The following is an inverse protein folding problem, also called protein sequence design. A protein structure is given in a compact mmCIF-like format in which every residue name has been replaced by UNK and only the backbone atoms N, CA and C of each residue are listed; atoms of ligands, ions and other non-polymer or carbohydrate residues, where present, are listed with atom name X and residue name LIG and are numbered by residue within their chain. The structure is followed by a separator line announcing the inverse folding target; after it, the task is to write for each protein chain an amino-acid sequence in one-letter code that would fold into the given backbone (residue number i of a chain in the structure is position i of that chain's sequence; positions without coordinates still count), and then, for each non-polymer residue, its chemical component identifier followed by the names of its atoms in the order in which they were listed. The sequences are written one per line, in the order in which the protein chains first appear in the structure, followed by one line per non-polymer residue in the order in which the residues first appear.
data_IF_401287092715
#
_entry.id   IF_401287092715
#
_cell.length_a   1.000
_cell.length_b   1.000
_cell.length_c   1.000
_cell.angle_alpha   90.00
_cell.angle_beta   90.00
_cell.angle_gamma   90.00
#
_symmetry.space_group_name_H-M   'P 1'
#
loop_
_entity.id
_entity.type
_entity.pdbx_description
1 polymer ?
#
# COMPACT_ATOMS: atom_id res chain seq x y z
N UNK A 1 6.85 11.18 -14.95
CA UNK A 1 6.60 9.93 -14.83
C UNK A 1 6.10 8.49 -15.61
N UNK A 2 7.24 7.93 -16.06
CA UNK A 2 7.04 6.87 -16.79
C UNK A 2 6.30 6.02 -15.84
N UNK A 3 4.66 6.00 -16.15
CA UNK A 3 4.05 4.66 -15.96
C UNK A 3 4.00 3.32 -16.22
N UNK A 4 5.52 2.50 -15.27
CA UNK A 4 5.54 1.37 -15.85
C UNK A 4 4.41 0.16 -15.47
N UNK A 5 4.11 -0.57 -15.92
CA UNK A 5 2.75 -1.44 -16.37
C UNK A 5 3.42 -2.39 -15.46
N UNK A 6 3.21 -2.07 -13.74
CA UNK A 6 3.19 -3.12 -12.64
C UNK A 6 2.04 -4.48 -13.11
N UNK A 7 2.17 -5.70 -12.54
CA UNK A 7 1.36 -6.79 -12.12
C UNK A 7 0.73 -6.25 -10.89
N UNK A 8 -0.99 -6.74 -11.11
CA UNK A 8 -1.45 -6.76 -9.55
C UNK A 8 -0.42 -7.72 -9.03
N UNK A 9 -1.05 -7.82 -7.57
CA UNK A 9 -0.30 -8.47 -6.59
C UNK A 9 -1.20 -9.89 -6.69
N UNK A 10 -0.42 -11.05 -6.32
CA UNK A 10 -1.17 -12.12 -6.31
C UNK A 10 -1.50 -12.39 -4.37
N UNK A 11 -2.35 -13.63 -4.58
CA UNK A 11 -2.64 -13.64 -3.18
C UNK A 11 -2.02 -14.18 -2.07
N UNK A 12 -1.16 -14.53 -2.37
CA UNK A 12 -0.01 -14.93 -1.35
C UNK A 12 0.75 -13.29 -0.98
N UNK A 13 0.80 -12.88 -2.00
CA UNK A 13 1.37 -11.41 -1.40
C UNK A 13 0.39 -10.77 -0.84
N UNK A 14 -0.96 -10.75 -0.64
CA UNK A 14 -1.79 -9.76 0.04
C UNK A 14 -1.58 -10.70 0.92
N UNK A 15 -1.87 -11.90 1.77
CA UNK A 15 -2.18 -12.46 2.84
C UNK A 15 -0.59 -12.26 3.56
N UNK A 16 0.41 -11.86 2.86
CA UNK A 16 1.85 -11.56 3.46
C UNK A 16 1.38 -10.54 4.06
N UNK A 17 1.23 -9.31 3.49
CA UNK A 17 1.01 -7.99 3.37
C UNK A 17 0.13 -7.98 4.55
N UNK A 18 -0.93 -8.50 4.76
CA UNK A 18 -1.66 -8.63 5.97
C UNK A 18 -1.18 -8.55 7.00
N UNK A 19 -0.63 -10.24 7.19
CA UNK A 19 0.25 -10.23 8.23
C UNK A 19 1.53 -9.88 8.75
N UNK A 20 2.14 -8.36 7.97
CA UNK A 20 2.99 -7.94 8.02
C UNK A 20 2.59 -6.91 8.69
N UNK A 21 1.23 -6.03 8.11
CA UNK A 21 0.36 -5.38 8.85
C UNK A 21 -0.08 -5.27 10.22
N UNK A 22 -0.39 -6.57 10.73
CA UNK A 22 -1.16 -6.83 11.89
C UNK A 22 0.14 -6.80 12.86
N UNK A 23 1.06 -7.72 12.14
CA UNK A 23 2.71 -8.34 13.11
C UNK A 23 3.12 -6.79 13.20
N UNK A 24 3.11 -5.63 12.66
CA UNK A 24 4.30 -4.25 12.86
C UNK A 24 3.25 -3.11 13.10
N UNK A 25 1.82 -3.47 13.26
CA UNK A 25 1.31 -1.97 13.15
C UNK A 25 0.93 -1.94 15.06
N UNK A 26 0.00 -0.79 14.94
CA UNK A 26 -0.16 -0.83 16.00
C UNK A 26 -1.71 -0.16 16.17
N UNK A 27 -2.38 0.55 16.75
CA UNK A 27 -3.75 0.72 17.13
C UNK A 27 -4.13 2.49 15.65
N UNK A 28 -2.95 2.94 15.78
CA UNK A 28 -3.41 3.94 14.65
C UNK A 28 -3.00 3.86 12.88
N UNK A 29 -1.83 2.65 12.93
CA UNK A 29 -1.66 2.16 11.57
C UNK A 29 -2.89 1.22 10.93
N UNK A 30 -2.53 1.52 9.10
CA UNK A 30 -3.67 0.31 8.34
C UNK A 30 -3.00 -1.23 9.27
N UNK A 31 -4.39 -1.78 9.04
CA UNK A 31 -4.07 -3.11 9.99
C UNK A 31 -5.17 -4.37 8.74
N UNK A 32 -5.54 -3.69 7.60
CA UNK A 32 -5.61 -4.73 6.93
C UNK A 32 -5.15 -4.32 5.81
N UNK A 33 -5.34 -5.06 4.37
CA UNK A 33 -4.93 -4.78 3.01
C UNK A 33 -6.37 -3.93 2.04
N UNK A 34 -7.79 -4.45 2.90
CA UNK A 34 -8.16 -3.14 2.12
C UNK A 34 -8.23 -1.74 2.62
N UNK A 35 -7.82 -1.44 3.81
CA UNK A 35 -7.69 -0.01 4.53
C UNK A 35 -6.48 0.57 3.49
N UNK A 36 -5.31 -0.42 3.26
CA UNK A 36 -4.47 -0.20 2.52
C UNK A 36 -4.67 0.14 1.20
N UNK A 37 -5.42 -0.44 0.48
CA UNK A 37 -5.79 -0.05 -0.55
C UNK A 37 -6.42 1.39 -1.14
N UNK A 38 -7.25 1.17 0.00
CA UNK A 38 -8.35 2.85 -0.19
C UNK A 38 -7.03 3.70 0.23
N UNK A 39 -5.98 3.32 1.61
CA UNK A 39 -5.00 4.83 2.05
C UNK A 39 -3.83 4.91 0.52
N UNK A 40 -3.92 3.61 -0.10
CA UNK A 40 -2.95 3.94 -1.30
C UNK A 40 -3.36 4.31 -2.45
N UNK A 41 -4.62 4.46 -2.97
CA UNK A 41 -5.79 4.98 -3.75
C UNK A 41 -6.26 6.43 -3.57
N UNK A 42 -6.00 7.17 -2.35
CA UNK A 42 -6.18 8.06 -1.71
C UNK A 42 -4.74 9.04 -2.28
N UNK A 43 -3.88 8.27 -1.93
CA UNK A 43 -2.53 9.03 -2.12
C UNK A 43 -2.53 9.09 -3.64
N UNK A 44 -3.01 8.63 -4.50
CA UNK A 44 -2.61 8.59 -6.15
C UNK A 44 -3.61 9.44 -6.94
N UNK A 45 -4.58 9.53 -6.14
CA UNK A 45 -6.15 10.03 -6.99
C UNK A 45 -5.78 11.37 -6.46
N UNK A 46 -4.61 12.32 -5.66
CA UNK A 46 -4.43 13.58 -5.58
C UNK A 46 -3.98 14.06 -7.21
N UNK A 47 -4.13 15.26 -6.56
CA UNK A 47 -3.52 16.19 -8.48
C UNK A 47 -2.38 16.63 -8.30
N UNK A 48 -1.39 16.34 -7.15
CA UNK A 48 -0.07 16.32 -6.44
C UNK A 48 0.56 15.00 -6.29
N UNK A 49 1.68 14.70 -6.71
CA UNK A 49 2.22 13.67 -5.58
C UNK A 49 2.85 13.85 -3.95
N UNK A 50 2.56 12.77 -3.21
CA UNK A 50 3.22 12.85 -2.25
C UNK A 50 4.48 12.14 -2.33
N UNK A 51 5.40 12.65 -1.35
CA UNK A 51 6.51 11.54 -1.41
C UNK A 51 6.51 10.56 -0.58
N UNK A 52 7.38 9.49 -1.15
CA UNK A 52 7.04 8.04 -0.63
C UNK A 52 7.21 7.61 0.68
N UNK A 53 8.20 8.75 1.29
CA UNK A 53 8.72 8.67 3.05
C UNK A 53 7.28 9.25 3.74
N UNK A 54 6.27 10.32 2.92
CA UNK A 54 5.44 10.99 3.55
C UNK A 54 4.14 9.73 3.84
N UNK A 55 4.00 9.52 2.96
CA UNK A 55 2.64 7.87 2.65
C UNK A 55 2.95 6.69 3.51
N UNK A 56 4.46 6.49 3.28
CA UNK A 56 5.01 5.17 3.69
C UNK A 56 4.63 5.13 5.39
N UNK A 57 5.83 6.44 6.18
CA UNK A 57 5.05 6.42 7.47
C UNK A 57 3.71 6.86 8.02
N UNK A 58 2.85 6.96 6.76
CA UNK A 58 1.61 7.43 7.25
C UNK A 58 0.83 6.41 7.80
N UNK A 59 1.48 4.91 7.23
CA UNK A 59 0.84 3.56 6.90
C UNK A 59 0.57 3.34 8.29
N UNK A 60 1.50 3.56 8.98
CA UNK A 60 2.56 3.68 10.69
C UNK A 60 1.60 4.62 11.48
N UNK A 61 0.60 5.41 11.08
CA UNK A 61 -0.38 6.11 12.14
C UNK A 61 0.59 7.29 12.45
N UNK A 62 1.42 7.75 11.54
CA UNK A 62 2.23 8.81 11.33
C UNK A 62 2.93 9.58 12.84
N UNK A 63 4.06 10.36 12.98
CA UNK A 63 4.88 10.38 14.45
C UNK A 63 6.28 9.73 14.02
N UNK A 64 6.78 9.60 15.72
CA UNK A 64 7.79 9.02 15.27
C UNK A 64 7.78 7.46 15.85
N UNK A 65 6.67 6.70 15.63
CA UNK A 65 6.27 5.14 15.28
C UNK A 65 6.84 4.49 14.18
N UNK A 66 8.10 3.50 14.11
CA UNK A 66 8.29 3.03 13.02
C UNK A 66 8.17 1.18 13.04
N UNK A 67 7.87 0.55 12.05
CA UNK A 67 7.69 -0.66 12.37
C UNK A 67 9.28 -1.23 12.67
N UNK A 68 9.09 -1.91 13.64
CA UNK A 68 10.24 -2.81 14.22
C UNK A 68 10.44 -4.16 13.84
N UNK A 69 10.63 -3.86 11.97
CA UNK A 69 11.05 -5.14 11.17
C UNK A 69 11.85 -5.97 12.19
N UNK A 70 11.40 -7.53 11.57
CA UNK A 70 12.65 -8.58 12.10
C UNK A 70 14.05 -8.27 10.99
N UNK A 71 13.74 -8.16 10.24
CA UNK A 71 14.98 -8.03 9.14
C UNK A 71 14.55 -7.32 7.85
N UNK A 72 15.83 -6.63 7.42
CA UNK A 72 15.94 -5.64 6.05
C UNK A 72 15.75 -6.17 5.13
N UNK A 73 15.13 -7.36 5.05
CA UNK A 73 14.69 -8.11 3.62
C UNK A 73 12.74 -8.08 3.81
N UNK A 74 11.95 -8.04 4.89
CA UNK A 74 10.81 -7.94 5.46
C UNK A 74 10.41 -6.56 5.17
N UNK A 75 11.13 -5.22 5.56
CA UNK A 75 11.07 -4.29 5.10
C UNK A 75 11.13 -3.92 3.80
N UNK A 76 12.08 -4.56 2.97
CA UNK A 76 12.38 -4.07 1.67
C UNK A 76 10.99 -4.48 0.51
N UNK A 77 11.12 -6.14 1.26
CA UNK A 77 9.53 -6.18 0.90
C UNK A 77 8.21 -5.76 0.97
N UNK A 78 8.61 -5.54 2.18
CA UNK A 78 6.59 -4.89 2.47
C UNK A 78 6.64 -3.39 1.33
N UNK A 79 7.97 -2.55 1.18
CA UNK A 79 7.91 -1.74 0.60
C UNK A 79 7.66 -1.53 -1.19
N UNK A 80 8.07 -2.29 -1.75
CA UNK A 80 8.16 -3.33 -2.76
C UNK A 80 6.68 -3.86 -3.06
N UNK A 81 6.45 -4.33 -1.87
CA UNK A 81 4.80 -4.19 -2.33
C UNK A 81 4.14 -3.42 -2.63
N UNK A 82 4.21 -2.48 -1.18
CA UNK A 82 2.85 -0.91 -1.79
C UNK A 82 3.22 -0.16 -2.93
N UNK A 83 4.50 -0.49 -2.91
CA UNK A 83 4.78 0.47 -4.60
C UNK A 83 4.26 -0.42 -5.65
N UNK A 84 4.49 -1.82 -5.85
CA UNK A 84 3.55 -2.31 -6.77
C UNK A 84 2.19 -2.35 -6.66
N UNK A 85 1.60 -2.51 -5.58
CA UNK A 85 -0.19 -1.93 -5.52
C UNK A 85 -0.26 -0.42 -5.74
N UNK A 86 0.21 0.44 -5.29
CA UNK A 86 0.28 1.86 -5.74
C UNK A 86 0.45 2.08 -7.34
N UNK A 87 1.21 1.43 -7.85
CA UNK A 87 1.60 1.71 -9.55
C UNK A 87 0.40 0.90 -10.11
N UNK A 88 -0.15 -0.03 -9.77
CA UNK A 88 -1.44 -0.82 -10.08
C UNK A 88 -2.45 -0.15 -10.13
N UNK A 89 -2.30 0.65 -9.09
CA UNK A 89 -4.03 0.90 -8.84
C UNK A 89 -4.04 2.86 -9.83
N UNK A 90 -2.36 3.28 -9.82
CA UNK A 90 -2.32 4.12 -10.96
C UNK A 90 -2.33 3.81 -11.88
N UNK A 91 -1.93 2.82 -12.64
CA UNK A 91 -2.07 2.50 -13.87
C UNK A 91 -3.70 2.50 -14.23
N UNK A 92 -4.29 2.21 -13.10
CA UNK A 92 -6.11 1.41 -13.72
C UNK A 92 -6.56 3.31 -13.70
N UNK A 93 -6.46 3.94 -12.68
CA UNK A 93 -6.85 5.32 -12.97
C UNK A 93 -6.95 5.98 -13.87
N UNK A 94 -5.31 5.57 -14.00
CA UNK A 94 -5.20 6.76 -15.80
C UNK A 94 -5.47 5.91 -17.10
N UNK A 95 -5.96 4.88 -17.24
CA UNK A 95 -5.64 4.24 -17.96
C UNK A 95 -7.19 3.50 -18.59
N UNK A 96 -8.07 3.43 -17.46
CA UNK A 96 -9.36 2.83 -17.31
C UNK A 96 -9.91 3.02 -16.17
N UNK A 97 -10.24 4.24 -15.65
CA UNK A 97 -10.59 5.17 -14.38
C UNK A 97 -12.32 4.53 -14.24
N UNK A 98 -12.83 3.91 -15.34
CA UNK A 98 -14.24 3.36 -15.44
C UNK A 98 -13.98 1.94 -14.38
N UNK A 99 -13.00 1.39 -14.84
CA UNK A 99 -12.70 -0.01 -14.30
C UNK A 99 -12.58 -0.27 -12.75
N UNK A 100 -12.43 0.93 -12.16
CA UNK A 100 -11.55 0.87 -10.91
C UNK A 100 -12.07 0.50 -9.87
N UNK A 101 -12.10 -0.53 -9.24
CA UNK A 101 -12.95 -1.65 -7.95
C UNK A 101 -12.39 -1.14 -6.71
N UNK A 102 -12.80 -0.60 -6.21
CA UNK A 102 -12.33 -0.97 -4.44
C UNK A 102 -11.78 -2.40 -3.98
N UNK A 103 -11.00 -2.45 -3.20
CA UNK A 103 -10.73 -4.12 -2.71
C UNK A 103 -11.58 -3.70 -1.10
N UNK A 104 -12.80 -4.58 -1.09
CA UNK A 104 -13.03 -4.74 0.73
C UNK A 104 -12.84 -6.59 0.76
N UNK A 105 -12.46 -7.07 1.80
CA UNK A 105 -12.09 -7.78 2.39
C UNK A 105 -14.26 -7.97 3.33
N UNK A 106 -14.33 -8.87 2.78
CA UNK A 106 -15.82 -9.58 2.87
C UNK A 106 -15.09 -10.70 4.16
N UNK A 107 -15.40 -10.32 5.45
CA UNK A 107 -14.93 -10.92 6.89
C UNK A 107 -15.92 -11.86 6.69
#
# INVERSE_FOLDING_TARGET
MKLTKSSPLTDREIDWLEEALLKYGNDDSVLCFSELDGFLTAVVSGPNMIPPNTWLSAIWGRGDYHPHWTNEKEMTRFVGLCFQHINDIAGCLYVAPVQFEPIFQWT
#
